data_IF_215938585209
#
_entry.id   IF_215938585209
#
_cell.length_a   1.000
_cell.length_b   1.000
_cell.length_c   1.000
_cell.angle_alpha   90.00
_cell.angle_beta   90.00
_cell.angle_gamma   90.00
#
_symmetry.space_group_name_H-M   'P 1'
#
loop_
_entity.id
_entity.type
_entity.pdbx_description
1 polymer ?
#
# COMPACT_ATOMS: atom_id res chain seq x y z
N UNK A 1 37.92 7.74 -7.17
CA UNK A 1 36.63 7.38 -6.39
C UNK A 1 37.00 6.11 -5.87
N UNK A 2 37.42 5.86 -4.31
CA UNK A 2 37.77 4.74 -3.98
C UNK A 2 37.24 3.40 -3.50
N UNK A 3 38.15 1.82 -3.63
CA UNK A 3 37.52 0.80 -3.22
C UNK A 3 37.13 1.33 -2.25
N UNK A 4 36.72 1.99 -1.12
CA UNK A 4 36.29 2.46 0.05
C UNK A 4 34.65 2.62 0.17
N UNK A 5 34.31 3.07 -1.02
CA UNK A 5 33.03 3.48 -1.12
C UNK A 5 31.98 2.07 -1.64
N UNK A 6 32.84 1.30 -2.49
CA UNK A 6 32.04 0.16 -3.08
C UNK A 6 32.09 -1.08 -1.92
N UNK A 7 32.61 -0.91 -0.98
CA UNK A 7 33.12 -1.52 0.53
C UNK A 7 31.93 -0.99 1.27
N UNK A 8 31.81 0.26 1.71
CA UNK A 8 30.35 0.84 2.60
C UNK A 8 29.76 0.25 1.54
N UNK A 9 29.24 0.76 0.35
CA UNK A 9 27.54 0.00 -0.47
C UNK A 9 27.64 -0.77 0.21
N UNK A 10 28.64 -1.98 -0.20
CA UNK A 10 27.95 -3.97 -0.12
C UNK A 10 27.69 -4.26 1.44
N UNK A 11 28.07 -3.14 2.18
CA UNK A 11 27.67 -4.07 3.43
C UNK A 11 26.08 -3.65 4.08
N UNK A 12 25.85 -2.75 3.60
CA UNK A 12 24.41 -1.71 3.68
C UNK A 12 23.45 -2.50 3.36
N UNK A 13 23.29 -3.05 1.97
CA UNK A 13 22.43 -3.90 1.14
C UNK A 13 22.69 -5.29 1.74
N UNK A 14 23.56 -5.76 3.19
CA UNK A 14 23.00 -7.08 3.61
C UNK A 14 22.07 -6.41 4.60
N UNK A 15 21.82 -5.45 5.28
CA UNK A 15 20.85 -5.54 6.63
C UNK A 15 19.39 -5.78 5.48
N UNK A 16 19.31 -5.30 4.19
CA UNK A 16 17.88 -4.82 3.55
C UNK A 16 17.12 -6.12 4.35
N UNK A 17 17.36 -7.48 3.80
CA UNK A 17 15.83 -8.16 4.15
C UNK A 17 15.57 -7.87 5.33
N UNK A 18 16.31 -8.08 6.49
CA UNK A 18 15.94 -7.65 8.05
C UNK A 18 15.17 -6.14 8.51
N UNK A 19 15.49 -5.49 7.62
CA UNK A 19 15.25 -3.95 7.76
C UNK A 19 13.52 -3.92 7.28
N UNK A 20 12.91 -4.48 6.20
CA UNK A 20 12.01 -5.07 5.28
C UNK A 20 11.04 -5.78 6.65
N UNK A 21 11.74 -7.01 6.91
CA UNK A 21 11.14 -7.91 7.99
C UNK A 21 10.67 -7.13 9.26
N UNK A 22 11.74 -6.05 9.60
CA UNK A 22 11.42 -5.05 10.48
C UNK A 22 9.83 -4.45 10.41
N UNK A 23 9.94 -3.60 9.40
CA UNK A 23 8.98 -2.98 8.76
C UNK A 23 7.80 -4.20 9.08
N UNK A 24 7.74 -4.59 8.28
CA UNK A 24 6.47 -6.37 7.95
C UNK A 24 6.24 -6.02 9.50
N UNK A 25 7.32 -6.44 10.53
CA UNK A 25 6.34 -6.88 11.62
C UNK A 25 5.94 -5.36 12.25
N UNK A 26 6.27 -4.30 12.42
CA UNK A 26 5.54 -3.32 12.77
C UNK A 26 4.50 -3.05 12.40
N UNK A 27 4.09 -2.94 11.32
CA UNK A 27 2.91 -3.00 10.30
C UNK A 27 1.32 -4.69 10.59
N UNK A 28 2.32 -5.85 10.64
CA UNK A 28 1.23 -6.65 11.00
C UNK A 28 0.97 -6.86 12.64
N UNK A 29 1.83 -6.20 13.83
CA UNK A 29 1.00 -5.85 15.12
C UNK A 29 0.10 -5.16 14.90
N UNK A 30 0.31 -3.55 14.25
CA UNK A 30 -0.85 -2.67 14.13
C UNK A 30 -1.93 -3.77 13.29
N UNK A 31 -1.79 -3.91 12.34
CA UNK A 31 -2.89 -4.44 11.60
C UNK A 31 -4.04 -5.72 12.23
N UNK A 32 -3.09 -6.34 12.84
CA UNK A 32 -3.73 -7.79 13.70
C UNK A 32 -3.76 -7.59 15.20
N UNK A 33 -3.51 -5.90 16.03
CA UNK A 33 -3.92 -5.66 16.74
C UNK A 33 -5.37 -4.99 16.20
N UNK A 34 -5.70 -4.38 15.25
CA UNK A 34 -6.59 -3.57 15.05
C UNK A 34 -7.69 -4.83 14.34
N UNK A 35 -7.49 -5.31 13.23
CA UNK A 35 -8.37 -7.14 13.27
C UNK A 35 -9.25 -7.31 14.52
N UNK A 36 -8.04 -8.02 15.59
CA UNK A 36 -8.34 -8.84 16.68
C UNK A 36 -9.33 -8.19 17.45
N UNK A 37 -9.39 -7.13 18.02
CA UNK A 37 -10.35 -6.17 18.71
C UNK A 37 -11.21 -6.06 18.03
N UNK A 38 -11.58 -6.41 16.84
CA UNK A 38 -13.09 -6.23 16.25
C UNK A 38 -13.84 -7.64 15.99
N UNK A 39 -13.14 -8.67 15.78
CA UNK A 39 -13.16 -10.28 15.45
C UNK A 39 -14.32 -10.81 16.73
N UNK A 40 -15.47 -10.81 16.43
CA UNK A 40 -16.28 -11.40 17.84
C UNK A 40 -16.71 -10.16 18.55
N UNK A 41 -16.46 -8.93 18.61
CA UNK A 41 -16.73 -7.71 19.16
C UNK A 41 -18.06 -6.73 18.57
N UNK A 42 -19.14 -6.57 19.63
CA UNK A 42 -20.14 -6.24 19.45
C UNK A 42 -20.43 -4.68 18.60
N UNK A 43 -21.17 -4.67 17.51
CA UNK A 43 -20.72 -3.41 16.24
C UNK A 43 -19.81 -4.09 15.32
N UNK A 44 -18.85 -4.72 15.66
CA UNK A 44 -18.46 -5.16 14.36
C UNK A 44 -18.98 -6.39 13.96
N UNK A 45 -18.76 -7.85 14.14
CA UNK A 45 -19.33 -8.77 13.97
C UNK A 45 -20.07 -9.57 14.46
N UNK A 46 -19.90 -8.97 15.92
CA UNK A 46 -21.34 -9.07 17.15
C UNK A 46 -22.10 -8.29 16.92
N UNK A 47 -23.18 -8.83 16.55
CA UNK A 47 -25.06 -8.70 16.80
C UNK A 47 -25.07 -6.74 17.72
N UNK A 48 -25.19 -6.21 17.28
CA UNK A 48 -26.22 -5.72 16.24
C UNK A 48 -24.58 -5.56 15.06
N UNK A 49 -24.32 -6.18 14.22
CA UNK A 49 -23.50 -6.06 13.09
C UNK A 49 -23.53 -4.90 12.31
N UNK A 50 -22.43 -4.13 11.94
CA UNK A 50 -22.31 -3.15 11.34
C UNK A 50 -22.49 -1.84 11.83
N UNK A 51 -22.99 -1.83 13.33
CA UNK A 51 -23.03 -0.63 14.42
C UNK A 51 -22.07 0.38 14.17
N UNK A 52 -20.35 -0.65 14.44
CA UNK A 52 -19.22 0.67 15.05
C UNK A 52 -18.95 0.85 13.66
N UNK A 53 -19.06 0.47 12.35
CA UNK A 53 -19.18 0.89 10.65
C UNK A 53 -19.96 1.90 10.70
N UNK A 54 -21.09 2.03 11.13
CA UNK A 54 -21.90 3.02 10.59
C UNK A 54 -22.10 4.39 11.79
N UNK A 55 -21.48 3.92 12.85
CA UNK A 55 -21.28 5.09 13.50
C UNK A 55 -20.09 5.78 13.18
N UNK A 56 -19.21 5.30 12.56
CA UNK A 56 -17.78 5.39 12.13
C UNK A 56 -18.14 6.33 10.39
N UNK A 57 -18.68 6.14 10.12
CA UNK A 57 -19.57 6.66 8.62
C UNK A 57 -20.07 7.97 9.00
N UNK A 58 -21.12 7.84 10.05
CA UNK A 58 -22.00 8.87 10.34
C UNK A 58 -21.03 10.17 10.78
N UNK A 59 -20.04 9.70 11.57
CA UNK A 59 -18.79 10.75 12.35
C UNK A 59 -18.02 11.72 10.88
N UNK A 60 -17.59 10.54 9.97
CA UNK A 60 -17.04 11.26 8.64
C UNK A 60 -17.78 11.62 7.82
N UNK A 61 -19.17 11.33 7.49
CA UNK A 61 -20.07 12.69 7.26
C UNK A 61 -20.70 13.94 7.66
N UNK A 62 -20.31 14.02 8.70
CA UNK A 62 -20.58 14.93 9.60
C UNK A 62 -19.38 16.08 9.21
N UNK A 63 -17.92 15.28 9.81
CA UNK A 63 -16.49 16.11 9.48
C UNK A 63 -16.86 16.50 7.45
N UNK A 64 -17.30 16.18 7.03
CA UNK A 64 -17.43 16.81 6.12
C UNK A 64 -18.12 18.05 5.56
N UNK A 65 -19.30 18.08 6.63
CA UNK A 65 -19.99 19.32 6.42
C UNK A 65 -19.48 20.22 7.56
N UNK A 66 -18.37 20.16 8.34
CA UNK A 66 -18.16 20.81 9.51
C UNK A 66 -17.02 22.09 8.42
N UNK A 67 -17.60 22.82 9.24
CA UNK A 67 -17.17 24.05 9.33
C UNK A 67 -16.22 24.77 7.80
N UNK A 68 -15.55 25.75 7.74
CA UNK A 68 -14.95 26.59 6.27
C UNK A 68 -13.96 25.35 6.00
N UNK A 69 -13.34 24.59 6.16
CA UNK A 69 -12.43 23.87 6.04
C UNK A 69 -12.47 22.23 6.37
N UNK A 70 -13.44 21.40 5.66
CA UNK A 70 -13.97 20.06 5.78
C UNK A 70 -12.87 19.17 5.66
N UNK A 71 -12.60 18.31 6.99
CA UNK A 71 -11.69 17.42 6.96
C UNK A 71 -11.70 16.32 6.11
N UNK A 72 -13.46 15.87 5.51
CA UNK A 72 -13.50 14.83 4.79
C UNK A 72 -13.76 15.16 3.46
N UNK A 73 -13.00 15.03 2.18
CA UNK A 73 -13.61 15.73 1.08
C UNK A 73 -15.15 15.08 0.40
N UNK A 74 -15.93 15.67 -0.07
CA UNK A 74 -17.18 15.76 -0.62
C UNK A 74 -17.21 14.64 -1.37
N UNK A 75 -16.40 13.90 -2.27
CA UNK A 75 -16.20 12.65 -2.86
C UNK A 75 -16.57 11.65 -2.38
N UNK A 76 -15.81 11.53 -0.83
CA UNK A 76 -15.59 10.40 0.06
C UNK A 76 -16.90 10.66 0.90
N UNK A 77 -17.61 11.62 1.19
CA UNK A 77 -18.81 11.78 1.40
C UNK A 77 -20.06 10.81 0.82
N UNK A 78 -20.17 11.08 -0.33
CA UNK A 78 -21.17 10.65 -1.39
C UNK A 78 -20.19 9.39 -1.02
N UNK A 79 -19.43 8.94 -1.41
CA UNK A 79 -18.87 7.41 -1.11
C UNK A 79 -19.62 6.18 0.06
N UNK A 80 -19.49 7.50 1.10
CA UNK A 80 -19.87 6.50 2.16
C UNK A 80 -21.51 6.62 2.98
N UNK A 81 -21.78 7.98 2.43
CA UNK A 81 -23.43 8.04 2.35
C UNK A 81 -24.30 6.84 1.44
N UNK A 82 -23.64 6.46 0.14
CA UNK A 82 -24.45 6.28 -0.72
C UNK A 82 -24.09 4.82 -0.94
N UNK A 83 -23.06 4.42 -0.74
CA UNK A 83 -22.52 2.96 -1.20
C UNK A 83 -21.76 1.98 0.06
N UNK A 84 -21.23 2.82 1.53
CA UNK A 84 -20.47 2.15 2.58
C UNK A 84 -21.95 2.01 3.43
N UNK A 85 -22.40 3.08 4.20
CA UNK A 85 -23.49 3.17 5.25
C UNK A 85 -24.94 2.42 4.84
N UNK A 86 -25.41 1.96 3.25
CA UNK A 86 -25.97 1.09 3.35
C UNK A 86 -25.75 0.06 3.29
N UNK A 87 -24.45 -0.55 3.01
CA UNK A 87 -23.71 -1.73 3.16
C UNK A 87 -23.15 -2.03 4.61
N UNK A 88 -23.17 -1.46 5.48
CA UNK A 88 -21.95 -1.52 6.81
C UNK A 88 -21.76 -3.02 7.50
N UNK A 89 -22.50 -3.55 7.10
CA UNK A 89 -23.01 -4.67 7.77
C UNK A 89 -21.39 -5.47 7.11
N UNK A 90 -21.77 -5.76 5.68
CA UNK A 90 -20.55 -6.26 4.85
C UNK A 90 -19.19 -5.35 5.16
N UNK A 91 -19.00 -4.57 5.15
CA UNK A 91 -18.07 -3.61 5.70
C UNK A 91 -17.11 -4.10 7.10
N UNK A 92 -17.80 -4.17 8.54
CA UNK A 92 -17.71 -4.76 9.30
C UNK A 92 -16.64 -6.00 9.49
N UNK A 93 -17.41 -7.16 8.35
CA UNK A 93 -16.72 -7.89 8.22
C UNK A 93 -15.43 -7.80 7.43
N UNK A 94 -15.86 -6.91 5.92
CA UNK A 94 -14.55 -6.44 5.29
C UNK A 94 -12.83 -5.81 6.23
N UNK A 95 -13.41 -4.92 6.96
CA UNK A 95 -12.73 -4.53 7.55
C UNK A 95 -12.12 -5.38 8.88
N UNK A 96 -12.88 -6.24 9.79
CA UNK A 96 -12.29 -6.83 10.66
C UNK A 96 -11.28 -7.67 10.01
N UNK A 97 -12.10 -8.84 8.89
CA UNK A 97 -11.09 -9.54 8.51
C UNK A 97 -9.97 -9.22 7.60
N UNK A 98 -10.44 -8.39 7.32
CA UNK A 98 -9.22 -7.67 6.10
C UNK A 98 -8.33 -6.55 6.88
N UNK A 99 -8.17 -6.57 8.06
CA UNK A 99 -7.08 -6.08 9.07
C UNK A 99 -6.32 -7.09 9.45
N UNK A 100 -7.05 -8.34 9.68
CA UNK A 100 -6.20 -9.46 11.02
C UNK A 100 -5.97 -10.54 9.63
N UNK A 101 -6.33 -10.25 8.67
CA UNK A 101 -5.59 -11.06 7.48
C UNK A 101 -4.11 -10.29 6.65
N UNK A 102 -4.68 -8.86 6.55
CA UNK A 102 -3.42 -8.12 6.38
C UNK A 102 -2.05 -8.52 7.25
N UNK A 103 -2.65 -8.49 8.37
CA UNK A 103 -1.11 -8.70 9.79
C UNK A 103 -0.78 -9.92 9.59
N UNK A 104 -1.72 -10.88 9.80
CA UNK A 104 -1.18 -12.19 9.65
C UNK A 104 0.00 -12.11 8.41
N UNK A 105 -0.97 -12.03 6.89
CA UNK A 105 -0.10 -12.12 5.90
C UNK A 105 1.27 -11.38 5.58
N UNK A 106 1.88 -10.14 6.81
CA UNK A 106 2.75 -9.46 6.78
C UNK A 106 3.63 -10.02 7.95
N UNK A 107 3.36 -10.47 8.52
CA UNK A 107 3.51 -11.21 10.13
C UNK A 107 4.38 -12.59 9.21
N UNK A 108 3.74 -13.52 8.72
CA UNK A 108 4.56 -14.38 8.21
C UNK A 108 5.49 -14.72 6.91
N UNK A 109 4.61 -13.01 5.94
CA UNK A 109 5.74 -13.08 4.66
C UNK A 109 5.15 -13.47 3.58
N UNK A 110 4.04 -13.72 3.60
CA UNK A 110 3.09 -14.14 2.21
C UNK A 110 2.31 -13.25 1.61
N UNK A 111 2.53 -13.58 0.26
CA UNK A 111 2.13 -12.25 -0.91
C UNK A 111 2.33 -11.14 -0.37
N UNK A 112 3.51 -10.76 0.49
CA UNK A 112 4.00 -9.65 1.20
C UNK A 112 3.33 -8.12 0.69
N UNK A 113 3.52 -7.99 -0.76
CA UNK A 113 3.37 -7.11 -1.59
C UNK A 113 2.02 -6.86 -1.58
N UNK A 114 1.21 -7.54 -1.89
CA UNK A 114 0.02 -7.88 -2.54
C UNK A 114 -0.92 -7.36 -0.60
N UNK A 115 -0.63 -8.06 0.20
CA UNK A 115 -1.04 -8.07 1.91
C UNK A 115 -0.59 -6.22 2.05
N UNK A 116 0.63 -5.74 1.78
CA UNK A 116 1.04 -4.30 2.21
C UNK A 116 0.11 -3.34 1.14
N UNK A 117 -0.17 -3.88 0.15
CA UNK A 117 -1.38 -3.11 -1.20
C UNK A 117 -2.46 -2.97 -0.22
N UNK A 118 -3.15 -3.95 0.06
CA UNK A 118 -4.55 -4.05 0.72
C UNK A 118 -4.21 -3.37 1.82
N UNK A 119 -3.54 -3.24 2.92
CA UNK A 119 -3.06 -2.79 3.91
C UNK A 119 -3.62 -1.16 3.45
N UNK A 120 -2.30 -0.72 2.49
CA UNK A 120 -2.71 0.84 2.30
C UNK A 120 -4.24 1.45 1.55
N UNK A 121 -4.56 0.24 1.12
CA UNK A 121 -5.88 0.95 0.19
C UNK A 121 -6.90 1.29 1.71
N UNK A 122 -6.71 -0.14 2.75
CA UNK A 122 -7.85 -0.03 3.73
C UNK A 122 -7.62 1.58 4.85
N UNK A 123 -6.25 1.75 4.93
CA UNK A 123 -5.45 2.54 5.55
C UNK A 123 -5.88 4.40 4.58
N UNK A 124 -5.89 4.40 3.28
CA UNK A 124 -6.83 5.19 2.96
C UNK A 124 -7.69 5.13 2.95
N UNK A 125 -8.42 4.25 2.83
CA UNK A 125 -10.23 4.68 3.56
C UNK A 125 -10.50 5.47 4.29
N UNK A 126 -9.15 4.90 5.66
CA UNK A 126 -9.36 5.13 6.86
C UNK A 126 -9.17 7.00 6.73
N UNK A 127 -8.03 7.14 6.43
CA UNK A 127 -7.47 8.50 6.12
C UNK A 127 -8.50 9.34 5.04
N UNK A 128 -9.38 9.12 4.35
CA UNK A 128 -10.04 9.84 3.35
C UNK A 128 -11.72 10.21 4.70
N UNK A 129 -12.04 9.16 5.35
CA UNK A 129 -12.57 9.11 6.47
C UNK A 129 -12.48 10.27 7.78
N UNK A 130 -11.36 11.31 7.71
CA UNK A 130 -10.91 11.98 8.74
C UNK A 130 -10.43 11.58 9.54
N UNK A 131 -9.78 10.42 10.00
CA UNK A 131 -8.98 9.16 10.84
C UNK A 131 -7.52 10.00 10.57
N UNK A 132 -6.80 10.66 11.80
CA UNK A 132 -5.16 10.93 11.21
C UNK A 132 -3.81 10.02 12.59
N UNK A 133 -5.09 9.49 13.85
CA UNK A 133 -3.90 8.53 14.58
C UNK A 133 -2.45 7.99 14.32
N UNK A 134 -3.41 7.21 13.95
CA UNK A 134 -2.07 5.78 13.82
C UNK A 134 -1.86 5.85 12.17
N UNK A 135 -3.05 6.49 11.16
CA UNK A 135 -2.76 5.75 10.26
C UNK A 135 -1.51 6.34 9.23
N UNK A 136 -1.37 7.74 9.59
CA UNK A 136 -0.78 8.30 8.65
C UNK A 136 0.90 7.33 8.40
N UNK A 137 1.40 7.17 9.69
CA UNK A 137 2.82 5.92 9.67
C UNK A 137 2.57 5.01 9.12
N UNK A 138 1.61 4.23 9.47
CA UNK A 138 0.96 2.97 9.09
C UNK A 138 1.27 2.90 6.93
N UNK A 139 0.19 4.03 6.76
CA UNK A 139 0.56 4.57 4.91
C UNK A 139 1.97 4.53 4.54
N UNK A 140 2.62 5.40 5.17
CA UNK A 140 4.06 5.50 4.96
C UNK A 140 4.97 4.38 4.59
N UNK A 141 4.67 3.40 6.08
CA UNK A 141 5.40 2.01 6.25
C UNK A 141 4.84 1.16 4.88
N UNK A 142 3.63 0.97 4.79
CA UNK A 142 3.32 0.37 4.25
C UNK A 142 3.06 0.86 2.80
N UNK A 143 3.27 1.64 1.84
CA UNK A 143 3.77 2.71 0.60
C UNK A 143 5.33 1.89 0.06
N UNK A 144 6.10 2.33 1.09
CA UNK A 144 7.35 2.02 1.24
C UNK A 144 8.25 0.55 0.93
N UNK A 145 7.23 -0.64 1.95
CA UNK A 145 6.94 -1.71 1.43
C UNK A 145 6.48 -2.13 -0.46
N UNK A 146 5.36 -1.47 -0.52
CA UNK A 146 5.10 -2.04 -1.80
C UNK A 146 6.18 -1.50 -3.02
N UNK A 147 6.80 -0.27 -2.58
CA UNK A 147 7.18 0.56 -3.74
C UNK A 147 8.94 0.15 -3.62
N UNK A 148 9.34 0.49 -2.80
CA UNK A 148 11.13 0.38 -2.02
C UNK A 148 11.15 -0.79 -1.74
N UNK A 149 10.60 -2.04 -1.21
CA UNK A 149 10.84 -3.43 -0.68
C UNK A 149 11.43 -4.14 -1.85
N UNK A 150 12.98 -4.19 -1.62
CA UNK A 150 13.61 -4.94 -2.78
C UNK A 150 13.07 -6.82 -1.77
N UNK A 151 12.31 -7.36 -2.31
CA UNK A 151 12.03 -8.68 -1.97
C UNK A 151 11.54 -8.69 -0.78
N UNK A 152 10.55 -7.81 -0.08
CA UNK A 152 10.63 -7.25 1.29
C UNK A 152 9.54 -9.24 1.66
N UNK A 153 9.56 -10.18 1.06
CA UNK A 153 8.86 -11.33 0.83
C UNK A 153 10.00 -12.64 1.88
N UNK A 154 11.43 -11.97 1.35
CA UNK A 154 12.47 -13.04 1.73
C UNK A 154 12.50 -13.86 2.86
N UNK A 155 12.93 -12.95 3.91
CA UNK A 155 12.59 -13.49 5.00
C UNK A 155 11.15 -13.66 6.15
N UNK A 156 10.50 -15.12 4.98
CA UNK A 156 8.79 -15.15 4.89
C UNK A 156 8.69 -16.51 4.33
N UNK A 157 7.54 -16.65 4.61
CA UNK A 157 6.86 -17.46 3.14
C UNK A 157 7.43 -17.51 1.85
N UNK A 158 7.12 -15.51 1.26
CA UNK A 158 7.39 -15.95 -0.01
C UNK A 158 8.64 -16.19 -0.74
N UNK A 159 10.06 -16.38 0.62
CA UNK A 159 11.33 -16.54 0.37
C UNK A 159 11.22 -17.98 0.06
N UNK A 160 10.65 -19.13 -0.07
CA UNK A 160 10.29 -20.25 -0.23
C UNK A 160 9.31 -20.91 -1.04
N UNK A 161 8.46 -19.42 -1.08
CA UNK A 161 7.29 -19.95 -2.41
C UNK A 161 7.33 -19.58 -3.22
N UNK A 162 8.18 -18.75 -3.63
CA UNK A 162 8.58 -17.92 -5.16
C UNK A 162 9.68 -18.66 -5.70
N UNK A 163 10.88 -19.25 -5.34
CA UNK A 163 11.42 -19.92 -5.97
C UNK A 163 10.81 -21.18 -6.52
N UNK A 164 9.91 -21.63 -5.64
CA UNK A 164 9.44 -23.05 -5.77
C UNK A 164 8.34 -23.00 -7.20
N UNK A 165 7.48 -22.18 -6.94
CA UNK A 165 6.33 -21.32 -8.14
C UNK A 165 7.16 -21.36 -9.36
N UNK A 166 8.29 -20.37 -9.08
CA UNK A 166 9.40 -20.08 -10.32
C UNK A 166 10.16 -21.48 -11.09
N UNK A 167 10.19 -22.67 -10.78
CA UNK A 167 10.58 -23.71 -11.21
C UNK A 167 9.26 -24.47 -12.30
N UNK A 168 8.14 -24.21 -11.52
CA UNK A 168 6.64 -24.73 -12.93
C UNK A 168 6.10 -23.70 -13.37
N UNK A 169 6.56 -22.28 -13.74
CA UNK A 169 6.12 -21.19 -14.56
C UNK A 169 7.09 -21.04 -15.76
N UNK A 170 6.24 -21.19 -17.00
CA UNK A 170 6.98 -21.39 -18.38
C UNK A 170 7.82 -19.98 -18.20
N UNK A 171 9.12 -19.90 -19.34
CA UNK A 171 10.18 -19.01 -18.88
C UNK A 171 9.70 -17.91 -19.54
N UNK A 172 8.42 -17.47 -20.42
CA UNK A 172 8.07 -16.53 -20.95
C UNK A 172 7.04 -15.49 -19.73
N UNK A 173 6.47 -16.03 -19.22
CA UNK A 173 5.99 -15.18 -17.76
C UNK A 173 7.09 -14.57 -16.81
N UNK A 174 8.87 -14.63 -16.84
CA UNK A 174 9.43 -14.30 -16.07
C UNK A 174 10.22 -12.83 -16.55
N UNK A 175 9.48 -12.54 -17.93
CA UNK A 175 9.99 -11.81 -18.47
C UNK A 175 9.35 -10.44 -18.95
N UNK A 176 7.42 -10.76 -18.19
CA UNK A 176 6.47 -9.64 -17.79
C UNK A 176 7.42 -9.16 -16.35
N UNK A 177 8.56 -7.97 -16.97
CA UNK A 177 9.10 -7.37 -15.93
C UNK A 177 8.27 -6.92 -14.52
N UNK A 178 8.54 -7.50 -13.19
CA UNK A 178 7.65 -6.93 -12.56
C UNK A 178 7.40 -5.35 -12.43
N UNK A 179 7.98 -4.61 -13.40
CA UNK A 179 7.72 -3.26 -13.30
C UNK A 179 5.98 -3.59 -14.35
N UNK A 180 6.21 -4.37 -15.43
CA UNK A 180 4.71 -4.29 -16.17
C UNK A 180 4.11 -4.91 -15.52
N UNK A 181 3.71 -5.53 -14.96
CA UNK A 181 2.46 -6.15 -13.64
C UNK A 181 2.36 -4.93 -12.66
N UNK A 182 3.35 -4.44 -12.43
CA UNK A 182 3.12 -3.07 -11.44
C UNK A 182 1.85 -1.99 -12.47
N UNK A 183 2.91 -2.01 -13.18
CA UNK A 183 1.65 -1.00 -14.23
C UNK A 183 1.05 -1.33 -14.70
N UNK A 184 0.53 -2.53 -15.32
CA UNK A 184 -0.72 -3.24 -15.03
C UNK A 184 -2.02 -2.80 -13.87
N UNK A 185 -1.01 -3.11 -12.66
CA UNK A 185 -2.03 -2.98 -11.93
C UNK A 185 -2.41 -1.55 -11.31
N UNK A 186 -1.12 -0.96 -11.07
CA UNK A 186 -1.20 0.87 -11.42
C UNK A 186 -2.61 1.39 -12.42
N UNK A 187 -1.83 1.11 -13.52
CA UNK A 187 -3.17 1.62 -15.09
C UNK A 187 -4.33 0.65 -14.42
N UNK A 188 -4.86 -0.54 -14.56
CA UNK A 188 -5.77 -0.69 -13.97
C UNK A 188 -6.51 -0.53 -12.78
N UNK A 189 -5.61 0.01 -11.37
CA UNK A 189 -6.30 0.83 -10.90
C UNK A 189 -6.52 2.22 -10.74
N UNK A 190 -5.67 3.16 -11.70
CA UNK A 190 -6.02 4.14 -11.95
C UNK A 190 -7.44 4.27 -12.73
N UNK A 191 -7.07 3.52 -14.13
CA UNK A 191 -8.60 3.35 -14.79
C UNK A 191 -9.93 2.99 -13.98
N UNK A 192 -9.70 2.01 -12.56
CA UNK A 192 -10.78 2.38 -11.79
C UNK A 192 -11.27 3.57 -11.30
N UNK A 193 -9.54 4.09 -10.77
CA UNK A 193 -9.77 5.74 -10.18
C UNK A 193 -10.02 6.54 -11.08
N UNK A 194 -10.05 6.53 -12.03
CA UNK A 194 -10.45 7.34 -13.24
C UNK A 194 -12.55 7.12 -13.81
N UNK A 195 -13.11 6.21 -13.48
CA UNK A 195 -14.56 6.22 -13.01
C UNK A 195 -15.08 6.82 -11.77
N UNK A 196 -13.76 7.14 -11.06
CA UNK A 196 -14.52 8.12 -9.78
C UNK A 196 -13.94 9.33 -9.29
N UNK A 197 -12.55 9.91 -9.90
CA UNK A 197 -12.33 11.02 -9.84
C UNK A 197 -11.77 11.93 -11.27
N UNK A 198 -12.03 13.15 -11.12
CA UNK A 198 -12.51 14.19 -12.14
C UNK A 198 -11.16 14.29 -12.95
N UNK A 199 -10.85 14.24 -14.47
CA UNK A 199 -9.46 14.62 -15.14
C UNK A 199 -8.55 15.36 -14.74
N UNK A 200 -8.56 16.19 -14.01
CA UNK A 200 -7.54 17.31 -13.29
C UNK A 200 -6.60 16.45 -13.02
N UNK A 201 -7.19 15.64 -11.79
CA UNK A 201 -6.21 14.76 -10.63
C UNK A 201 -5.04 14.00 -11.48
N UNK A 202 -5.97 13.49 -12.79
CA UNK A 202 -5.05 12.74 -13.40
C UNK A 202 -4.26 13.02 -14.34
N UNK A 203 -4.15 14.52 -14.70
CA UNK A 203 -3.03 15.22 -15.28
C UNK A 203 -2.35 15.39 -14.57
N UNK A 204 -2.35 15.99 -13.39
CA UNK A 204 -1.20 16.24 -12.22
C UNK A 204 -0.33 15.30 -12.03
N UNK A 205 -0.85 14.12 -12.03
CA UNK A 205 -0.18 12.52 -12.27
C UNK A 205 0.70 12.40 -12.83
N UNK A 206 0.25 12.36 -14.38
CA UNK A 206 1.00 11.96 -15.62
C UNK A 206 1.93 12.99 -15.86
N UNK A 207 1.77 14.45 -15.54
CA UNK A 207 2.64 15.62 -15.48
C UNK A 207 3.80 14.94 -14.36
N UNK A 208 3.54 14.24 -12.67
CA UNK A 208 4.80 14.33 -12.44
C UNK A 208 5.47 13.00 -13.06
N UNK A 209 4.43 11.78 -12.93
CA UNK A 209 5.20 10.28 -13.52
C UNK A 209 6.13 10.72 -14.97
N UNK A 210 6.03 11.43 -15.91
CA UNK A 210 6.52 12.17 -16.84
C UNK A 210 7.76 12.80 -16.47
N UNK A 211 7.66 13.83 -15.20
CA UNK A 211 8.89 14.67 -14.94
C UNK A 211 9.71 13.46 -13.94
N UNK A 212 9.68 12.36 -13.31
CA UNK A 212 10.37 11.62 -12.28
C UNK A 212 10.99 10.98 -13.86
N UNK A 213 10.40 10.69 -14.48
CA UNK A 213 10.63 9.56 -15.79
C UNK A 213 12.10 10.29 -16.38
N UNK A 214 11.56 11.57 -16.75
CA UNK A 214 12.63 12.34 -17.28
C UNK A 214 14.20 12.64 -16.38
N UNK A 215 13.98 12.86 -15.30
CA UNK A 215 14.91 13.24 -14.36
C UNK A 215 15.67 11.65 -13.98
N UNK A 216 15.09 10.53 -13.82
CA UNK A 216 15.61 9.13 -14.07
C UNK A 216 16.55 9.29 -15.31
N UNK A 217 16.02 9.01 -16.01
CA UNK A 217 16.54 9.36 -17.57
C UNK A 217 17.81 10.17 -17.87
N UNK A 218 17.67 11.47 -17.09
CA UNK A 218 18.73 12.33 -17.52
C UNK A 218 19.76 12.01 -15.87
N UNK A 219 19.60 11.11 -15.06
CA UNK A 219 20.74 10.97 -14.56
C UNK A 219 21.43 9.53 -14.32
N UNK A 220 20.79 8.86 -15.57
CA UNK A 220 21.07 7.74 -16.17
C UNK A 220 22.38 8.02 -17.52
N UNK A 221 21.75 8.97 -17.90
CA UNK A 221 22.45 9.75 -19.08
C UNK A 221 23.78 10.07 -18.56
N UNK A 222 23.97 11.15 -17.65
CA UNK A 222 25.27 11.58 -16.72
C UNK A 222 26.00 10.53 -15.96
N UNK A 223 25.11 10.04 -15.38
CA UNK A 223 26.20 8.89 -15.22
C UNK A 223 27.17 7.69 -16.18
N UNK A 224 26.24 7.77 -17.80
CA UNK A 224 26.72 7.04 -18.79
C UNK A 224 28.20 8.03 -19.08
N UNK A 225 27.67 9.03 -18.99
CA UNK A 225 28.62 9.91 -20.31
C UNK A 225 30.17 10.87 -19.34
N UNK A 226 29.66 10.22 -17.57
CA UNK A 226 31.14 10.35 -17.00
C UNK A 226 32.10 9.62 -17.07
N UNK A 227 31.30 8.18 -17.05
CA UNK A 227 32.49 7.30 -17.74
C UNK A 227 33.29 7.07 -19.52
N UNK A 228 32.68 7.91 -19.78
CA UNK A 228 33.38 8.17 -21.01
C UNK A 228 34.17 8.67 -21.59
N UNK A 229 34.41 9.97 -20.82
CA UNK A 229 35.57 11.19 -20.61
C UNK A 229 36.85 10.78 -19.95
N UNK A 230 37.13 9.35 -19.27
CA UNK A 230 38.28 8.35 -18.35
C UNK A 230 39.05 7.33 -19.36
N UNK A 231 38.55 8.10 -20.72
CA UNK A 231 39.68 6.90 -21.88
C UNK A 231 40.56 7.95 -22.31
#
# INVERSE_FOLDING_TARGET
MSAAGGAVRASLWRFEPATWLFVRLVLAVAWVRGGWEKVGDVGWTASPVGAAVTGFLNGAIEKSTAGPHPEVPHWYHRLAQDFFLPNADVFAYLVAYGELLVGIALAIGLLTRFAALCGVALNLAFLWAGTTSTNPPMLLLGLALVFFGHRPGRLGVDGWLLPWLGERVPFGARQLSREALFLVAVVAGGWLALLVAGWATWFVLAVLATTIGVAAGQVGWLAATRNRGVR
#
